data_IF_283640325048
#
_entry.id   IF_283640325048
#
_cell.length_a   1.000
_cell.length_b   1.000
_cell.length_c   1.000
_cell.angle_alpha   90.00
_cell.angle_beta   90.00
_cell.angle_gamma   90.00
#
_symmetry.space_group_name_H-M   'P 1'
#
loop_
_entity.id
_entity.type
_entity.pdbx_description
1 polymer ?
#
# COMPACT_ATOMS: atom_id res chain seq x y z
N UNK A 1 7.12 -13.01 -6.31
CA UNK A 1 6.12 -12.08 -6.26
C UNK A 1 5.83 -12.10 -8.18
N UNK A 2 4.79 -11.83 -8.31
CA UNK A 2 4.63 -11.53 -10.15
C UNK A 2 4.93 -10.15 -10.06
N UNK A 3 5.49 -9.49 -11.04
CA UNK A 3 6.05 -8.13 -11.71
C UNK A 3 4.25 -7.34 -12.07
N UNK A 4 2.80 -7.62 -11.80
CA UNK A 4 2.44 -7.24 -11.87
C UNK A 4 1.53 -6.75 -10.82
N UNK A 5 1.61 -7.51 -9.61
CA UNK A 5 0.75 -6.96 -8.22
C UNK A 5 1.70 -6.21 -7.40
N UNK A 6 2.97 -6.68 -7.77
CA UNK A 6 3.59 -6.04 -7.12
C UNK A 6 5.14 -5.20 -7.11
N UNK A 7 5.18 -4.02 -7.23
CA UNK A 7 6.08 -2.81 -7.69
C UNK A 7 6.71 -2.29 -7.31
N UNK A 8 7.70 -1.51 -7.80
CA UNK A 8 8.71 -0.80 -6.41
C UNK A 8 8.01 0.44 -6.24
N UNK A 9 7.52 0.79 -4.69
CA UNK A 9 6.98 2.31 -4.63
C UNK A 9 7.98 2.97 -4.80
N UNK A 10 7.44 4.29 -5.07
CA UNK A 10 8.83 5.55 -4.56
C UNK A 10 7.94 6.35 -4.22
N UNK A 11 8.91 6.50 -2.78
CA UNK A 11 8.48 7.92 -2.08
C UNK A 11 9.25 8.69 -1.72
N UNK A 12 9.24 9.93 -2.30
CA UNK A 12 10.03 11.06 -2.27
C UNK A 12 11.26 10.98 -2.80
N UNK A 13 11.58 10.45 -3.75
CA UNK A 13 12.28 10.07 -4.81
C UNK A 13 13.13 8.67 -4.59
N UNK A 14 12.40 8.06 -3.33
CA UNK A 14 13.46 6.55 -2.71
C UNK A 14 12.58 5.72 -3.21
N UNK A 15 13.77 4.89 -3.84
CA UNK A 15 12.96 3.37 -4.43
C UNK A 15 12.84 2.29 -3.27
N UNK A 16 11.92 1.68 -2.87
CA UNK A 16 11.39 0.59 -1.96
C UNK A 16 11.48 -0.21 -2.77
N UNK A 17 11.63 -1.54 -2.08
CA UNK A 17 11.61 -2.98 -2.75
C UNK A 17 10.17 -3.23 -3.15
N UNK A 18 9.89 -4.50 -3.85
CA UNK A 18 8.46 -4.31 -4.40
C UNK A 18 6.98 -5.34 -3.30
N UNK A 19 7.74 -5.63 -2.40
CA UNK A 19 7.58 -6.07 -1.01
C UNK A 19 6.66 -5.09 -0.85
N UNK A 20 7.34 -3.92 -0.41
CA UNK A 20 6.03 -2.86 0.22
C UNK A 20 4.84 -2.48 0.11
N UNK A 21 4.35 -3.13 -1.42
CA UNK A 21 3.06 -3.21 -2.26
C UNK A 21 2.42 -4.04 -1.17
N UNK A 22 2.45 -5.22 -0.56
CA UNK A 22 1.46 -5.61 0.02
C UNK A 22 1.93 -5.53 1.57
N UNK A 23 2.57 -4.57 2.32
CA UNK A 23 2.51 -3.83 3.34
C UNK A 23 1.21 -3.51 4.03
N UNK A 24 0.05 -3.48 3.31
CA UNK A 24 -1.46 -3.74 3.40
C UNK A 24 -2.02 -4.77 5.03
N UNK A 25 -1.37 -5.89 4.18
CA UNK A 25 -2.00 -7.04 5.46
C UNK A 25 -1.12 -6.72 6.85
N UNK A 26 -0.06 -5.80 6.90
CA UNK A 26 -0.33 -5.58 8.51
C UNK A 26 -1.54 -4.57 8.66
N UNK A 27 -2.35 -4.02 8.34
CA UNK A 27 -3.82 -4.32 8.58
C UNK A 27 -4.42 -5.37 9.66
N UNK A 28 -4.42 -6.96 8.66
CA UNK A 28 -4.07 -7.87 9.46
C UNK A 28 -3.96 -8.29 10.61
N UNK A 29 -2.61 -7.94 10.46
CA UNK A 29 -1.27 -8.61 11.28
C UNK A 29 -1.44 -7.80 12.37
N UNK A 30 -1.43 -6.66 12.71
CA UNK A 30 -1.51 -5.89 14.14
C UNK A 30 -2.65 -5.64 14.54
N UNK A 31 -2.95 -6.11 15.94
CA UNK A 31 -4.57 -5.89 16.28
C UNK A 31 -4.39 -4.59 16.64
N UNK A 32 -5.38 -4.11 16.72
CA UNK A 32 -5.95 -2.02 17.28
C UNK A 32 -4.97 -1.34 16.77
N UNK A 33 -4.72 -1.52 15.44
CA UNK A 33 -4.08 -0.09 14.71
C UNK A 33 -4.94 0.70 14.49
N UNK A 34 -4.50 2.33 14.95
CA UNK A 34 -5.37 3.77 14.66
C UNK A 34 -5.70 3.08 13.16
N UNK A 35 -7.29 3.92 13.13
CA UNK A 35 -7.87 3.81 11.92
C UNK A 35 -6.92 4.72 10.72
N UNK A 36 -6.42 5.51 11.12
CA UNK A 36 -6.03 6.65 10.59
C UNK A 36 -4.55 6.11 9.50
N UNK A 37 -3.59 4.75 10.63
CA UNK A 37 -2.68 4.32 10.01
C UNK A 37 -2.84 3.28 9.12
N UNK A 38 -4.56 2.17 9.64
CA UNK A 38 -4.99 1.44 8.73
C UNK A 38 -5.14 1.64 7.52
N UNK A 39 -5.78 3.34 7.36
CA UNK A 39 -6.26 4.22 5.75
C UNK A 39 -4.89 4.28 5.32
N UNK A 40 -3.75 4.85 5.91
CA UNK A 40 -2.26 5.32 5.25
C UNK A 40 -1.65 4.14 4.82
N UNK A 41 -1.83 3.03 5.28
CA UNK A 41 -0.97 1.62 4.96
C UNK A 41 -2.00 0.69 3.53
N UNK A 42 -3.29 0.90 3.88
CA UNK A 42 -4.19 0.60 2.56
C UNK A 42 -3.71 1.46 0.88
N UNK A 43 -3.03 2.77 1.34
CA UNK A 43 -3.15 3.03 0.17
C UNK A 43 -1.52 3.09 -1.03
N UNK A 44 -0.97 2.42 0.11
CA UNK A 44 0.06 1.61 -0.41
C UNK A 44 -0.16 0.73 -1.86
N UNK A 45 -0.88 -0.43 -1.90
CA UNK A 45 -1.13 -1.14 -3.06
C UNK A 45 -2.00 -0.31 -3.90
N UNK A 46 -2.63 0.63 -4.01
CA UNK A 46 -4.02 1.27 -4.58
C UNK A 46 -2.69 2.74 -5.27
N UNK A 47 -1.80 2.93 -4.98
CA UNK A 47 -0.89 4.07 -5.65
C UNK A 47 -0.28 3.88 -7.02
N UNK A 48 -0.33 3.10 -7.81
CA UNK A 48 -0.11 2.39 -9.39
C UNK A 48 -0.50 3.80 -10.24
N UNK A 49 0.48 3.83 -11.05
CA UNK A 49 -0.10 4.76 -11.97
C UNK A 49 -0.08 6.23 -11.33
N UNK A 50 -0.84 6.52 -9.97
CA UNK A 50 -1.65 7.58 -9.12
C UNK A 50 -0.11 8.20 -8.20
N UNK A 51 -0.07 9.59 -7.81
CA UNK A 51 0.88 10.08 -6.56
C UNK A 51 -0.48 10.34 -5.79
N UNK A 52 -0.10 9.42 -4.62
CA UNK A 52 -0.37 9.60 -3.59
C UNK A 52 0.07 10.38 -2.33
N UNK A 53 -0.83 11.40 -1.72
CA UNK A 53 0.08 12.45 -0.58
C UNK A 53 -0.15 12.15 0.80
N UNK A 54 0.47 12.42 1.92
CA UNK A 54 -0.34 12.77 3.09
C UNK A 54 0.83 14.00 3.57
N UNK A 55 0.17 14.50 5.12
CA UNK A 55 1.09 15.22 5.82
C UNK A 55 2.67 14.30 6.57
N UNK A 56 3.37 14.80 6.83
CA UNK A 56 4.90 14.32 7.17
C UNK A 56 4.44 13.59 8.75
N UNK A 57 3.32 14.21 9.35
CA UNK A 57 3.00 14.16 10.73
C UNK A 57 2.41 12.72 10.72
N UNK A 58 1.74 11.99 9.52
CA UNK A 58 1.06 11.10 9.57
C UNK A 58 1.72 9.77 8.91
N UNK A 59 2.84 10.51 8.14
CA UNK A 59 3.64 9.44 8.12
C UNK A 59 4.69 8.97 9.26
N UNK A 60 5.05 9.61 9.96
CA UNK A 60 5.83 9.67 10.59
C UNK A 60 5.20 8.96 11.99
N UNK A 61 4.21 9.00 12.78
CA UNK A 61 2.96 8.28 13.41
C UNK A 61 2.70 7.31 13.11
N UNK A 62 2.49 7.21 11.96
CA UNK A 62 2.06 5.41 11.37
C UNK A 62 3.14 4.54 11.18
N UNK A 63 4.05 5.10 10.34
CA UNK A 63 5.36 4.70 10.93
C UNK A 63 5.95 4.02 11.97
N UNK A 64 5.49 4.86 12.83
CA UNK A 64 6.21 4.06 14.40
C UNK A 64 5.58 3.36 14.77
N UNK A 65 3.88 3.73 14.58
CA UNK A 65 2.75 2.44 15.22
C UNK A 65 2.98 0.99 14.07
N UNK A 66 3.40 0.93 12.96
CA UNK A 66 3.54 -0.16 12.58
C UNK A 66 4.86 -0.56 12.87
N UNK A 67 5.87 0.04 12.77
CA UNK A 67 7.57 -0.67 13.43
C UNK A 67 6.96 -1.34 14.88
N UNK A 68 6.27 -0.42 15.70
CA UNK A 68 6.24 -1.46 17.34
C UNK A 68 5.44 -2.55 17.06
N UNK A 69 3.98 -2.47 16.27
CA UNK A 69 3.64 -3.52 16.09
C UNK A 69 4.21 -4.66 15.67
N UNK A 70 5.15 -4.31 14.64
CA UNK A 70 5.47 -5.63 13.57
C UNK A 70 6.77 -6.28 14.75
N UNK A 71 7.42 -5.33 15.83
CA UNK A 71 7.58 -6.20 16.85
C UNK A 71 7.47 -6.55 17.98
N UNK A 72 6.18 -6.19 17.84
CA UNK A 72 5.19 -7.25 18.78
C UNK A 72 5.05 -8.32 18.15
N UNK A 73 4.24 -7.76 17.38
CA UNK A 73 3.12 -9.00 16.52
C UNK A 73 4.27 -10.02 15.47
N UNK A 74 5.27 -9.91 15.80
CA UNK A 74 6.60 -11.00 14.60
C UNK A 74 6.04 -11.92 13.61
N UNK A 75 5.63 -12.51 15.01
CA UNK A 75 5.13 -14.31 14.59
C UNK A 75 3.95 -14.02 13.97
N UNK A 76 3.17 -13.67 14.39
CA UNK A 76 1.79 -13.25 13.50
C UNK A 76 1.94 -12.61 12.31
N UNK A 77 2.66 -11.24 11.98
CA UNK A 77 2.84 -10.48 10.80
C UNK A 77 3.89 -11.80 9.88
N UNK A 78 4.80 -12.77 10.43
CA UNK A 78 5.67 -13.44 9.33
C UNK A 78 4.46 -14.54 9.13
N UNK A 79 3.86 -15.18 9.96
CA UNK A 79 2.70 -15.66 9.12
C UNK A 79 2.24 -15.04 8.02
N UNK A 80 1.14 -14.58 8.14
CA UNK A 80 0.56 -13.87 7.52
C UNK A 80 1.47 -12.93 5.82
N UNK A 81 2.48 -12.68 5.93
CA UNK A 81 3.50 -12.74 4.86
C UNK A 81 3.67 -14.15 4.40
N UNK A 82 3.71 -15.22 4.81
CA UNK A 82 3.80 -16.42 4.56
C UNK A 82 2.40 -17.05 3.59
N UNK A 83 1.18 -16.68 3.83
CA UNK A 83 0.07 -17.16 3.73
C UNK A 83 -0.41 -15.98 2.88
N UNK A 84 -0.45 -14.98 2.74
CA UNK A 84 -0.66 -13.93 1.73
C UNK A 84 0.30 -13.24 0.75
N UNK A 85 1.53 -13.65 0.80
CA UNK A 85 2.49 -13.11 -0.47
C UNK A 85 3.01 -14.10 -1.07
N UNK A 86 2.73 -14.34 -2.73
CA UNK A 86 3.31 -15.21 -3.12
C UNK A 86 5.10 -14.79 -3.62
N UNK A 87 5.59 -15.12 -3.00
CA UNK A 87 7.14 -14.73 -3.01
C UNK A 87 8.69 -15.70 -3.03
N UNK A 88 9.30 -15.84 -3.99
CA UNK A 88 10.52 -16.56 -4.07
C UNK A 88 11.49 -16.20 -2.85
N UNK A 89 10.99 -14.88 -1.63
CA UNK A 89 11.38 -14.12 -0.90
C UNK A 89 11.20 -14.69 0.18
N UNK A 90 12.14 -14.91 1.26
CA UNK A 90 11.97 -15.53 2.48
C UNK A 90 11.11 -14.58 3.04
N UNK A 91 10.03 -14.90 4.01
CA UNK A 91 9.28 -13.81 4.85
C UNK A 91 9.98 -12.66 5.74
N UNK A 92 11.15 -13.49 6.85
CA UNK A 92 11.99 -13.01 7.08
C UNK A 92 12.36 -11.83 6.84
N UNK A 93 13.12 -12.00 5.75
CA UNK A 93 13.60 -11.22 4.22
C UNK A 93 12.42 -9.54 3.78
N UNK A 94 11.31 -10.40 3.44
CA UNK A 94 10.16 -9.33 3.57
C UNK A 94 9.82 -8.55 4.60
N UNK A 95 10.05 -8.97 6.20
CA UNK A 95 9.51 -8.41 7.31
C UNK A 95 10.86 -7.80 7.51
N UNK A 96 12.36 -7.81 7.57
CA UNK A 96 12.73 -7.22 7.07
C UNK A 96 13.56 -5.58 6.27
N UNK A 97 12.87 -5.95 5.07
CA UNK A 97 12.59 -4.87 4.00
C UNK A 97 11.60 -4.04 4.32
N UNK A 98 10.42 -4.19 5.11
CA UNK A 98 8.89 -3.99 5.31
C UNK A 98 9.89 -3.01 6.87
N UNK A 99 10.38 -3.46 7.52
CA UNK A 99 11.00 -2.48 8.46
C UNK A 99 12.03 -1.18 8.27
N UNK A 100 12.85 -1.45 7.32
CA UNK A 100 13.90 -0.65 6.73
C UNK A 100 12.87 0.34 5.82
N UNK A 101 12.18 0.33 5.33
CA UNK A 101 11.05 1.27 4.52
C UNK A 101 10.37 1.82 5.38
N UNK A 102 10.08 1.49 6.70
CA UNK A 102 8.69 2.60 7.29
C UNK A 102 10.03 3.29 8.16
N UNK A 103 10.88 2.28 8.85
CA UNK A 103 12.26 3.48 9.09
C UNK A 103 12.55 4.46 8.28
N UNK A 104 12.95 3.89 6.76
CA UNK A 104 13.12 4.86 5.92
C UNK A 104 12.43 6.45 5.71
N UNK A 105 11.07 5.93 5.48
CA UNK A 105 9.72 6.89 5.48
C UNK A 105 9.81 7.81 6.56
N UNK A 106 9.85 7.55 7.90
CA UNK A 106 10.25 8.23 9.37
C UNK A 106 10.78 9.18 8.82
N UNK A 107 12.42 8.62 8.93
CA UNK A 107 13.49 9.41 8.53
C UNK A 107 13.38 10.54 7.16
N UNK A 108 12.83 10.08 6.18
CA UNK A 108 12.42 11.37 5.32
C UNK A 108 11.40 12.44 5.81
N UNK A 109 10.14 11.42 6.11
CA UNK A 109 8.72 12.68 6.65
C UNK A 109 9.80 13.81 7.67
N UNK A 110 10.70 13.19 8.24
CA UNK A 110 11.46 14.19 9.71
C UNK A 110 11.87 15.48 8.59
N UNK A 111 12.18 15.52 7.82
CA UNK A 111 12.88 16.21 7.17
C UNK A 111 12.31 17.67 6.11
N UNK A 112 10.70 16.62 5.81
CA UNK A 112 9.47 17.84 4.72
C UNK A 112 8.47 18.40 5.84
N UNK A 113 8.60 19.87 5.69
CA UNK A 113 8.01 20.45 6.11
C UNK A 113 6.26 20.58 5.54
N UNK A 114 6.02 20.06 4.45
CA UNK A 114 4.46 19.95 3.79
C UNK A 114 3.99 18.65 3.38
N UNK A 115 4.30 17.89 3.00
CA UNK A 115 3.94 17.31 2.37
C UNK A 115 4.56 15.53 1.84
N UNK A 116 4.37 14.88 2.15
CA UNK A 116 5.25 12.96 1.46
C UNK A 116 4.60 12.51 0.46
N UNK A 117 4.83 12.10 -0.58
CA UNK A 117 4.22 11.87 -1.94
C UNK A 117 5.02 10.23 -2.09
N UNK A 118 4.39 9.79 -2.46
CA UNK A 118 4.59 8.45 -3.15
C UNK A 118 3.57 7.81 -4.66
N UNK A 119 4.38 7.15 -4.86
CA UNK A 119 3.50 6.13 -6.80
C UNK A 119 4.80 5.31 -6.52
N UNK A 120 3.72 4.49 -7.54
CA UNK A 120 4.00 3.21 -8.14
C UNK A 120 3.81 3.11 -9.75
N UNK A 121 4.86 2.51 -10.62
CA UNK A 121 4.35 2.58 -11.69
C UNK A 121 3.24 1.96 -12.49
N UNK A 122 3.18 2.14 -13.69
CA UNK A 122 1.40 1.56 -14.08
C UNK A 122 1.93 0.47 -14.60
N UNK A 123 1.13 -0.55 -15.02
CA UNK A 123 1.58 -1.72 -15.53
C UNK A 123 0.61 -1.93 -16.86
N UNK A 124 0.89 -2.26 -17.82
CA UNK A 124 0.04 -2.21 -19.23
C UNK A 124 -1.30 -3.27 -18.77
N UNK A 125 -1.29 -3.92 -17.74
CA UNK A 125 -2.41 -4.58 -17.53
C UNK A 125 -3.30 -4.12 -16.58
N UNK A 126 -2.97 -2.72 -16.06
CA UNK A 126 -4.21 -2.32 -15.30
C UNK A 126 -5.46 -1.75 -15.79
N UNK A 127 -6.55 -1.95 -14.97
CA UNK A 127 -7.81 -1.67 -15.20
C UNK A 127 -8.21 0.10 -15.72
N UNK A 128 -7.15 0.75 -15.09
CA UNK A 128 -7.25 2.10 -15.47
C UNK A 128 -5.95 2.88 -16.10
N UNK A 129 -5.62 3.07 -17.09
CA UNK A 129 -4.65 3.17 -18.25
C UNK A 129 -4.38 4.44 -18.19
N UNK A 130 -5.10 5.43 -18.06
CA UNK A 130 -5.69 6.92 -18.31
C UNK A 130 -6.95 7.35 -17.40
N UNK A 131 -6.61 8.67 -17.45
CA UNK A 131 -7.49 9.39 -16.54
C UNK A 131 -8.98 9.76 -17.30
N UNK A 132 -8.98 8.73 -19.13
CA UNK A 132 -10.34 8.88 -19.21
C UNK A 132 -11.20 7.32 -18.86
N UNK A 133 -9.71 6.22 -18.38
CA UNK A 133 -10.51 5.04 -17.72
C UNK A 133 -11.22 5.05 -16.79
N UNK A 134 -9.96 5.92 -15.63
CA UNK A 134 -10.97 6.40 -14.53
C UNK A 134 -11.86 7.03 -14.31
N UNK A 135 -12.39 8.15 -15.40
CA UNK A 135 -13.62 8.54 -15.41
C UNK A 135 -14.71 7.80 -15.99
N UNK A 136 -13.97 6.85 -16.98
CA UNK A 136 -15.45 5.56 -16.76
C UNK A 136 -15.35 4.49 -16.23
N UNK A 137 -14.60 4.44 -15.18
CA UNK A 137 -15.15 3.39 -14.35
C UNK A 137 -15.59 4.23 -13.12
N UNK A 138 -15.76 5.12 -12.88
CA UNK A 138 -16.08 6.10 -11.69
C UNK A 138 -17.69 6.21 -12.39
N UNK A 139 -18.21 7.08 -13.81
CA UNK A 139 -19.28 6.74 -14.38
C UNK A 139 -20.10 5.63 -14.47
N UNK A 140 -19.39 3.83 -14.40
CA UNK A 140 -20.05 3.13 -14.46
C UNK A 140 -20.52 2.62 -12.75
N UNK A 141 -19.88 2.99 -11.86
CA UNK A 141 -20.16 2.71 -10.47
C UNK A 141 -21.02 4.12 -10.36
N UNK A 142 -21.30 4.77 -10.90
CA UNK A 142 -22.51 6.07 -10.44
C UNK A 142 -23.82 5.20 -10.81
N UNK A 143 -23.69 4.41 -11.94
CA UNK A 143 -24.57 4.49 -12.77
C UNK A 143 -25.73 3.01 -12.07
N UNK A 144 -24.23 2.12 -11.67
CA UNK A 144 -24.36 1.02 -10.55
C UNK A 144 -25.40 1.65 -9.20
N UNK A 145 -24.65 2.50 -8.79
CA UNK A 145 -25.22 3.32 -7.12
C UNK A 145 -26.68 3.63 -7.51
N UNK A 146 -26.91 4.47 -9.13
CA UNK A 146 -28.13 4.77 -9.32
C UNK A 146 -29.20 3.87 -9.65
N UNK A 147 -28.85 2.42 -10.14
CA UNK A 147 -29.53 1.92 -10.23
C UNK A 147 -29.99 0.96 -11.81
N UNK A 148 -28.96 2.09 -12.89
CA UNK A 148 -29.27 2.28 -14.24
C UNK A 148 -28.15 1.29 -14.76
N UNK A 149 -28.01 0.66 -13.92
CA UNK A 149 -26.48 -0.40 -14.58
C UNK A 149 -26.96 -1.72 -13.02
N UNK A 150 -27.19 -3.02 -13.73
CA UNK A 150 -27.14 -3.85 -12.71
C UNK A 150 -25.63 -4.93 -13.04
N UNK A 151 -25.12 -5.08 -12.09
CA UNK A 151 -23.72 -6.05 -12.08
C UNK A 151 -24.07 -7.51 -12.46
N UNK A 152 -23.17 -7.56 -13.48
CA UNK A 152 -23.70 -8.72 -14.11
C UNK A 152 -22.46 -9.68 -13.36
N UNK A 153 -23.21 -10.77 -12.64
CA UNK A 153 -22.95 -11.94 -11.55
C UNK A 153 -22.69 -12.92 -12.38
N UNK A 154 -21.32 -12.69 -12.97
CA UNK A 154 -20.83 -14.11 -13.10
C UNK A 154 -20.71 -15.55 -12.84
N UNK A 155 -21.53 -16.34 -13.14
CA UNK A 155 -21.28 -17.62 -12.45
C UNK A 155 -20.08 -18.26 -12.78
#
# INVERSE_FOLDING_TARGET
>A
MNSYDYRPITFEKHVFPQSVMGIDILEHAIPNLSGATADWVWRFPICCGTVKSCKPELCISSSKELIDGMLEYRSNVLSEISDRIESDVHPDQIYQEWIFALQSIQNIALGLSEICQWSAPLHPDDAIQTPEDLQRQISILDKIASGDLKPRITD
#
